data_IF_430418404852
#
_entry.id   IF_430418404852
#
_cell.length_a   1.000
_cell.length_b   1.000
_cell.length_c   1.000
_cell.angle_alpha   90.00
_cell.angle_beta   90.00
_cell.angle_gamma   90.00
#
_symmetry.space_group_name_H-M   'P 1'
#
loop_
_entity.id
_entity.type
_entity.pdbx_description
1 polymer ?
#
# COMPACT_ATOMS: atom_id res chain seq x y z
N UNK A 1 20.15 -32.59 69.55
CA UNK A 1 21.08 -31.38 69.00
C UNK A 1 20.74 -31.28 67.36
N UNK A 2 19.86 -30.27 67.04
CA UNK A 2 19.36 -29.95 65.59
C UNK A 2 18.77 -28.69 65.64
N UNK A 3 19.17 -27.65 65.72
CA UNK A 3 18.49 -26.48 65.46
C UNK A 3 18.64 -26.52 64.04
N UNK A 4 17.91 -25.46 63.59
CA UNK A 4 17.07 -25.21 61.75
C UNK A 4 17.31 -23.42 61.96
N UNK A 5 17.70 -23.31 60.53
CA UNK A 5 18.15 -21.53 60.88
C UNK A 5 17.36 -20.86 60.49
N UNK A 6 16.70 -19.63 60.59
CA UNK A 6 16.12 -18.90 60.73
C UNK A 6 16.36 -17.61 59.52
N UNK A 7 15.41 -18.07 58.38
CA UNK A 7 15.55 -17.00 57.13
C UNK A 7 15.14 -15.55 57.19
N UNK A 8 15.58 -14.44 58.06
CA UNK A 8 14.85 -13.08 57.85
C UNK A 8 14.91 -12.78 56.37
N UNK A 9 13.82 -12.51 56.07
CA UNK A 9 13.73 -11.32 54.62
C UNK A 9 13.78 -10.07 55.01
N UNK A 10 14.31 -9.15 54.71
CA UNK A 10 14.64 -7.78 54.12
C UNK A 10 13.43 -7.21 53.79
N UNK A 11 12.59 -6.60 53.70
CA UNK A 11 11.66 -5.11 53.03
C UNK A 11 12.39 -4.10 52.65
N UNK A 12 13.17 -4.06 52.16
CA UNK A 12 13.93 -2.56 51.40
C UNK A 12 12.54 -1.83 51.24
N UNK A 13 11.71 -0.85 51.87
CA UNK A 13 11.14 -0.34 51.20
C UNK A 13 11.72 1.23 50.30
N UNK A 14 11.52 1.22 48.99
CA UNK A 14 11.97 2.63 47.99
C UNK A 14 11.04 3.70 48.11
N UNK A 15 11.34 4.95 48.85
CA UNK A 15 10.96 5.99 48.80
C UNK A 15 10.87 6.72 47.51
N UNK A 16 10.13 7.12 46.61
CA UNK A 16 9.92 7.69 45.73
C UNK A 16 10.22 8.95 45.55
N UNK A 17 10.62 10.23 45.82
CA UNK A 17 10.50 11.47 46.17
C UNK A 17 9.90 12.07 44.65
N UNK A 18 9.75 13.27 44.33
CA UNK A 18 8.71 13.67 43.45
C UNK A 18 9.52 14.59 42.85
N UNK A 19 9.98 14.66 42.10
CA UNK A 19 11.16 15.05 41.28
C UNK A 19 10.29 16.75 40.63
N UNK A 20 10.27 17.26 41.17
CA UNK A 20 9.53 19.12 40.73
C UNK A 20 10.50 19.92 40.17
N UNK A 21 10.03 18.90 38.69
CA UNK A 21 11.12 19.84 37.17
C UNK A 21 10.41 21.51 37.16
N UNK A 22 11.11 22.10 37.76
CA UNK A 22 10.62 23.68 37.55
C UNK A 22 10.90 24.33 35.69
N UNK A 23 9.85 24.32 34.93
CA UNK A 23 9.89 24.71 33.61
C UNK A 23 10.13 25.93 33.73
N UNK A 24 10.99 26.89 33.84
CA UNK A 24 11.19 28.26 33.29
C UNK A 24 11.00 28.40 31.62
N UNK A 25 9.62 28.66 31.57
CA UNK A 25 9.53 29.16 30.22
C UNK A 25 9.93 30.78 30.11
N UNK A 26 10.92 31.30 29.13
CA UNK A 26 11.32 32.15 29.05
C UNK A 26 10.40 32.93 28.14
N UNK A 27 10.05 34.22 28.67
CA UNK A 27 9.13 35.23 27.93
C UNK A 27 10.72 35.76 26.95
N UNK A 28 10.47 35.46 25.80
CA UNK A 28 11.04 35.94 24.10
C UNK A 28 10.16 37.04 24.10
N UNK A 29 10.74 38.17 23.94
CA UNK A 29 10.15 39.27 23.35
C UNK A 29 11.18 40.51 22.62
N UNK A 30 11.43 39.71 21.60
CA UNK A 30 12.29 40.26 20.48
C UNK A 30 11.56 40.31 18.78
N UNK A 31 11.28 41.03 18.18
CA UNK A 31 10.72 40.98 16.40
C UNK A 31 11.68 39.74 15.94
N UNK A 32 10.49 38.57 15.94
CA UNK A 32 11.27 37.60 14.83
C UNK A 32 10.75 37.59 13.13
N UNK A 33 11.44 38.78 12.82
CA UNK A 33 11.18 38.87 11.27
C UNK A 33 12.35 37.74 10.62
N UNK A 34 12.99 37.22 11.12
CA UNK A 34 13.33 35.97 10.60
C UNK A 34 13.26 34.15 11.39
N UNK A 35 12.28 34.00 11.78
CA UNK A 35 11.79 32.54 11.74
C UNK A 35 11.92 31.97 10.36
N UNK A 36 12.75 30.70 10.51
CA UNK A 36 12.60 30.10 9.40
C UNK A 36 11.48 29.50 8.72
N UNK A 37 10.72 28.98 9.79
CA UNK A 37 9.87 28.52 9.69
C UNK A 37 8.50 28.75 9.11
N UNK A 38 8.22 30.46 9.29
CA UNK A 38 7.29 31.62 8.57
C UNK A 38 7.82 31.94 7.44
N UNK A 39 8.77 31.22 6.66
CA UNK A 39 9.21 31.68 5.21
C UNK A 39 8.07 30.84 4.27
N UNK A 40 7.29 31.44 3.45
CA UNK A 40 5.90 31.28 2.28
C UNK A 40 6.64 30.26 1.67
N UNK A 41 7.91 30.34 1.21
CA UNK A 41 8.24 29.81 0.35
C UNK A 41 8.54 27.86 0.90
N UNK A 42 8.37 28.08 2.12
CA UNK A 42 8.74 26.40 2.54
C UNK A 42 7.25 25.67 2.05
N UNK A 43 7.52 24.46 1.68
CA UNK A 43 6.34 23.67 1.31
C UNK A 43 5.88 22.83 2.80
N UNK A 44 4.63 22.54 2.49
CA UNK A 44 4.17 22.18 3.27
C UNK A 44 4.72 20.86 4.43
N UNK A 45 5.02 21.48 5.86
CA UNK A 45 6.04 20.23 6.40
C UNK A 45 4.70 19.13 6.73
N UNK A 46 4.97 18.02 6.94
CA UNK A 46 4.09 16.79 6.79
C UNK A 46 3.69 16.25 8.40
N UNK A 47 3.01 15.83 8.82
CA UNK A 47 2.37 15.69 9.78
C UNK A 47 3.55 14.69 10.22
N UNK A 48 4.05 13.59 9.61
CA UNK A 48 5.39 12.65 9.68
C UNK A 48 6.25 12.90 9.52
N UNK A 49 6.57 14.17 9.12
CA UNK A 49 7.95 14.94 9.43
C UNK A 49 7.71 15.32 11.06
N UNK A 50 7.15 15.89 11.40
CA UNK A 50 6.61 15.91 12.63
C UNK A 50 6.83 14.74 13.83
N UNK A 51 6.04 13.38 13.26
CA UNK A 51 6.07 12.80 14.23
C UNK A 51 7.67 11.80 14.28
N UNK A 52 8.30 11.67 13.22
CA UNK A 52 9.61 11.21 12.80
C UNK A 52 10.35 12.69 13.52
N UNK A 53 10.28 13.82 14.32
CA UNK A 53 11.19 14.22 14.63
C UNK A 53 11.74 15.06 13.47
N UNK A 54 11.70 14.86 12.64
CA UNK A 54 12.47 16.07 11.56
C UNK A 54 11.94 17.04 10.76
N UNK A 55 10.99 18.01 11.68
CA UNK A 55 10.29 18.98 11.15
C UNK A 55 11.14 20.07 11.37
N UNK A 56 10.88 21.58 10.99
CA UNK A 56 11.78 22.40 11.32
C UNK A 56 11.47 23.46 12.51
N UNK A 57 10.56 22.87 12.99
CA UNK A 57 9.98 23.49 14.87
C UNK A 57 11.34 23.71 15.17
N UNK A 58 12.02 22.70 15.62
CA UNK A 58 13.22 22.32 16.35
C UNK A 58 14.20 23.44 16.28
N UNK A 59 13.56 24.59 14.88
CA UNK A 59 14.56 25.62 15.02
C UNK A 59 13.68 27.24 14.69
N UNK A 60 12.70 26.83 15.36
CA UNK A 60 12.19 28.28 15.66
C UNK A 60 12.77 28.25 17.10
N UNK A 61 12.95 29.51 17.41
CA UNK A 61 13.48 30.52 18.25
C UNK A 61 12.20 31.13 18.43
N UNK A 62 11.09 31.31 17.56
CA UNK A 62 10.35 32.61 17.90
C UNK A 62 8.78 31.90 18.28
N UNK A 63 9.42 30.78 19.20
CA UNK A 63 8.29 30.46 20.58
C UNK A 63 6.63 30.58 19.74
N UNK A 64 6.11 30.71 18.61
CA UNK A 64 4.89 30.70 17.88
C UNK A 64 4.83 29.23 17.38
N UNK A 65 5.54 29.05 16.71
CA UNK A 65 5.34 27.33 16.11
C UNK A 65 5.40 26.28 17.90
N UNK A 66 4.57 26.06 17.98
CA UNK A 66 4.47 24.71 18.23
C UNK A 66 4.59 23.44 17.68
N UNK A 67 5.60 22.70 18.28
CA UNK A 67 5.30 21.18 17.36
C UNK A 67 4.74 20.32 18.13
N UNK A 68 3.62 20.32 17.76
CA UNK A 68 2.78 19.16 17.87
C UNK A 68 3.06 17.79 18.92
N UNK A 69 4.29 17.34 19.08
CA UNK A 69 5.21 16.23 19.19
C UNK A 69 6.44 16.53 20.14
N UNK A 70 6.11 17.11 21.37
CA UNK A 70 6.86 18.00 21.59
C UNK A 70 7.87 16.85 23.02
N UNK A 71 8.58 15.57 21.90
CA UNK A 71 9.90 15.02 22.59
C UNK A 71 9.64 14.22 23.19
N UNK A 72 8.64 13.83 24.15
CA UNK A 72 8.55 13.27 25.34
C UNK A 72 7.88 11.91 24.89
N UNK A 73 7.90 11.05 24.42
CA UNK A 73 7.85 9.63 24.79
C UNK A 73 7.65 8.82 23.37
N UNK A 74 8.29 7.58 23.36
CA UNK A 74 8.57 6.34 22.39
C UNK A 74 7.02 6.21 22.20
N UNK A 75 6.43 6.50 20.79
CA UNK A 75 5.03 5.81 20.43
C UNK A 75 4.48 4.30 20.83
N UNK A 76 5.62 3.55 21.17
CA UNK A 76 5.75 2.43 21.72
C UNK A 76 6.29 2.86 23.27
N UNK A 77 5.03 1.86 24.20
CA UNK A 77 5.09 2.14 25.50
C UNK A 77 6.33 1.21 26.03
N UNK A 78 7.17 1.78 26.42
CA UNK A 78 8.33 1.09 26.76
C UNK A 78 8.30 -0.41 26.92
N UNK A 79 8.52 -1.01 26.84
CA UNK A 79 8.22 -2.61 27.27
C UNK A 79 8.02 -2.85 28.12
N UNK A 80 7.32 -3.20 28.71
CA UNK A 80 6.96 -3.18 30.55
C UNK A 80 8.08 -4.64 30.81
N UNK A 81 8.13 -5.40 30.02
CA UNK A 81 8.74 -6.42 29.67
C UNK A 81 10.61 -5.73 29.37
N UNK A 82 10.93 -5.61 30.55
CA UNK A 82 12.58 -5.27 30.45
C UNK A 82 13.19 -7.11 30.48
N UNK A 83 13.06 -7.81 28.95
CA UNK A 83 13.60 -9.27 28.45
C UNK A 83 14.91 -9.21 29.56
N UNK A 84 14.95 -10.17 30.31
CA UNK A 84 16.67 -10.68 31.22
C UNK A 84 17.49 -10.19 30.18
N UNK A 85 17.50 -10.77 29.17
CA UNK A 85 18.63 -9.86 27.71
C UNK A 85 18.91 -8.43 28.39
N UNK A 86 18.12 -7.70 28.41
CA UNK A 86 18.32 -6.09 28.71
C UNK A 86 18.91 -5.90 30.18
N UNK A 87 18.66 -6.83 30.98
CA UNK A 87 19.12 -6.65 32.23
C UNK A 87 20.77 -7.83 32.48
N UNK A 88 20.62 -8.44 31.77
CA UNK A 88 21.92 -9.14 31.46
C UNK A 88 23.29 -8.61 30.60
N UNK A 89 22.28 -7.80 29.26
CA UNK A 89 23.13 -7.30 28.01
C UNK A 89 23.45 -5.84 28.31
N UNK A 90 24.04 -5.21 29.36
CA UNK A 90 24.13 -3.97 29.12
C UNK A 90 25.58 -3.56 28.49
N UNK A 91 25.97 -2.72 27.80
CA UNK A 91 26.70 -1.93 26.94
C UNK A 91 27.70 -2.40 28.41
N UNK A 92 28.65 -3.33 28.53
CA UNK A 92 29.67 -2.86 29.50
C UNK A 92 30.77 -1.65 28.96
N UNK A 93 31.22 -1.00 29.74
CA UNK A 93 32.21 0.14 29.81
C UNK A 93 33.30 -0.08 29.44
N UNK A 94 33.75 -0.10 28.21
CA UNK A 94 35.30 -0.73 27.57
C UNK A 94 35.96 -0.15 28.69
N UNK A 95 37.09 -0.36 28.99
CA UNK A 95 38.69 0.55 29.53
C UNK A 95 38.84 1.26 28.21
N UNK A 96 38.80 2.58 28.22
CA UNK A 96 38.81 3.71 27.77
C UNK A 96 40.26 3.64 27.05
N UNK A 97 40.55 3.39 25.95
CA UNK A 97 42.02 3.04 25.04
C UNK A 97 42.97 3.88 25.65
N UNK A 98 44.05 3.05 26.15
CA UNK A 98 45.23 4.01 26.74
C UNK A 98 45.14 5.34 25.74
N UNK A 99 45.25 6.62 26.44
CA UNK A 99 45.65 7.87 25.75
C UNK A 99 47.26 7.68 25.68
N UNK A 100 48.01 7.33 24.14
CA UNK A 100 49.00 7.47 24.41
C UNK A 100 49.72 9.19 24.85
N UNK A 101 50.24 9.16 25.96
CA UNK A 101 51.08 9.98 26.10
C UNK A 101 51.54 11.30 25.25
N UNK A 102 51.35 12.47 24.64
CA UNK A 102 52.34 13.02 23.69
C UNK A 102 53.62 13.27 24.26
N UNK A 103 54.61 12.73 23.10
CA UNK A 103 55.78 13.00 23.41
C UNK A 103 56.02 14.57 22.86
N UNK A 104 56.95 15.25 23.54
CA UNK A 104 57.12 17.12 22.78
C UNK A 104 58.16 16.62 21.56
N UNK A 105 57.47 17.08 20.23
CA UNK A 105 58.05 17.02 19.41
C UNK A 105 59.90 17.73 19.49
N UNK A 106 60.81 17.20 19.23
CA UNK A 106 62.01 17.75 19.01
C UNK A 106 62.13 17.76 17.48
N UNK A 107 62.35 18.88 16.45
CA UNK A 107 62.22 18.97 15.51
C UNK A 107 63.97 18.59 14.93
N UNK A 108 63.62 17.92 13.88
CA UNK A 108 65.42 17.21 13.78
C UNK A 108 66.47 18.27 13.08
N UNK A 109 67.06 18.75 13.34
CA UNK A 109 68.35 19.67 13.09
C UNK A 109 68.92 18.90 11.54
N UNK A 110 69.50 17.78 11.37
CA UNK A 110 69.24 17.36 10.25
C UNK A 110 69.05 18.06 8.66
N UNK A 111 69.81 18.84 8.24
CA UNK A 111 69.66 19.51 7.34
C UNK A 111 69.05 17.94 5.80
N UNK A 112 67.98 18.01 5.04
CA UNK A 112 67.30 17.81 3.88
C UNK A 112 68.04 17.33 2.76
N UNK A 113 68.67 16.67 2.64
CA UNK A 113 69.43 16.82 0.30
C UNK A 113 68.26 17.22 -0.15
N UNK A 114 67.69 17.93 -0.44
CA UNK A 114 66.18 18.51 -1.40
C UNK A 114 66.87 17.96 -3.12
N UNK A 115 67.43 17.27 -3.03
CA UNK A 115 68.12 16.67 -4.68
C UNK A 115 67.32 15.19 -4.51
N UNK A 116 65.97 15.72 -5.55
CA UNK A 116 65.16 14.25 -5.64
C UNK A 116 65.77 13.35 -6.72
N UNK A 117 65.79 12.19 -6.96
CA UNK A 117 66.70 11.14 -7.99
C UNK A 117 65.89 11.46 -9.20
N UNK A 118 64.56 11.92 -9.40
CA UNK A 118 64.71 12.78 -10.43
C UNK A 118 64.90 14.58 -11.10
N UNK A 119 65.87 14.91 -10.42
CA UNK A 119 66.42 15.57 -10.83
C UNK A 119 67.60 15.58 -11.23
N UNK A 120 68.33 14.60 -10.69
CA UNK A 120 70.02 13.85 -11.14
C UNK A 120 69.72 12.62 -12.48
N UNK A 121 68.73 12.03 -12.42
CA UNK A 121 68.30 11.23 -13.51
C UNK A 121 67.69 11.43 -14.77
N UNK A 122 66.43 12.34 -14.30
CA UNK A 122 65.80 13.03 -16.09
C UNK A 122 66.29 14.55 -16.34
N UNK A 123 67.35 14.58 -16.86
CA UNK A 123 68.23 15.43 -17.66
C UNK A 123 67.80 15.44 -18.66
N UNK A 124 67.31 16.90 -19.18
CA UNK A 124 66.70 17.04 -20.70
C UNK A 124 67.67 16.64 -21.87
N UNK A 125 67.55 15.39 -22.74
CA UNK A 125 67.61 15.10 -23.35
C UNK A 125 67.25 15.63 -25.10
N UNK A 126 68.04 15.50 -25.83
CA UNK A 126 67.59 16.65 -27.20
C UNK A 126 66.74 15.38 -27.87
N UNK A 127 65.49 15.36 -27.90
CA UNK A 127 64.77 14.58 -28.93
C UNK A 127 64.85 15.01 -30.49
N UNK A 128 64.91 14.11 -31.57
CA UNK A 128 65.09 14.27 -32.76
C UNK A 128 63.59 14.33 -33.20
N UNK A 129 62.78 14.63 -34.71
CA UNK A 129 61.60 14.46 -35.01
C UNK A 129 61.34 13.18 -35.45
N UNK A 130 60.37 12.40 -34.34
CA UNK A 130 60.50 11.22 -34.65
C UNK A 130 59.56 10.75 -36.01
N UNK A 131 60.10 10.15 -36.93
CA UNK A 131 58.93 9.71 -38.01
C UNK A 131 57.95 9.60 -37.95
N UNK A 132 56.90 10.23 -38.65
CA UNK A 132 55.05 9.98 -38.66
C UNK A 132 55.13 8.71 -39.19
N UNK A 133 54.86 7.80 -38.44
CA UNK A 133 54.56 6.13 -38.78
C UNK A 133 52.50 6.26 -38.44
N UNK A 134 51.71 6.42 -39.32
CA UNK A 134 50.64 6.80 -39.60
C UNK A 134 49.76 6.17 -38.45
N UNK A 135 48.60 6.54 -37.53
CA UNK A 135 48.33 5.87 -36.09
C UNK A 135 47.27 5.58 -37.17
N UNK A 136 47.09 4.09 -36.93
CA UNK A 136 45.69 3.09 -37.46
C UNK A 136 44.71 2.88 -35.89
N UNK A 137 43.63 3.82 -36.29
CA UNK A 137 43.22 3.77 -34.96
C UNK A 137 42.34 1.88 -34.53
N UNK A 138 42.89 1.48 -33.49
CA UNK A 138 41.79 0.66 -34.13
C UNK A 138 40.48 0.12 -33.42
N UNK A 139 39.39 -0.31 -34.56
CA UNK A 139 38.09 -0.19 -34.54
C UNK A 139 37.69 -0.21 -33.00
N UNK A 140 37.00 0.44 -32.69
CA UNK A 140 36.01 0.23 -31.25
C UNK A 140 35.80 -0.63 -30.89
N UNK A 141 35.94 -1.43 -30.39
CA UNK A 141 34.66 -2.83 -30.12
C UNK A 141 33.33 -2.66 -29.60
N UNK A 142 32.22 -2.97 -30.28
CA UNK A 142 31.25 -2.61 -29.88
C UNK A 142 30.58 -3.70 -29.01
N UNK A 143 31.17 -4.14 -27.70
CA UNK A 143 30.71 -4.83 -26.79
C UNK A 143 29.81 -3.83 -25.79
N UNK A 144 28.79 -4.13 -26.28
CA UNK A 144 27.39 -3.53 -25.35
C UNK A 144 27.84 -4.51 -24.20
N UNK A 145 27.64 -3.66 -22.65
CA UNK A 145 27.85 -4.49 -21.70
C UNK A 145 26.49 -4.99 -21.54
N UNK A 146 26.23 -6.41 -20.98
CA UNK A 146 25.28 -7.17 -20.86
C UNK A 146 24.60 -7.35 -18.99
N UNK A 147 24.81 -5.82 -18.49
CA UNK A 147 24.55 -5.07 -17.41
C UNK A 147 23.02 -4.87 -17.63
N UNK A 148 22.12 -6.00 -17.30
CA UNK A 148 20.96 -5.66 -16.87
C UNK A 148 20.48 -5.52 -15.86
N UNK A 149 19.84 -4.37 -14.94
CA UNK A 149 19.71 -4.11 -13.39
C UNK A 149 18.35 -5.52 -13.40
N UNK A 150 18.27 -6.03 -12.32
CA UNK A 150 17.80 -6.87 -12.09
C UNK A 150 16.15 -6.42 -11.86
N UNK A 151 15.58 -5.46 -11.65
CA UNK A 151 14.31 -4.78 -12.02
C UNK A 151 13.94 -4.96 -13.46
N UNK A 152 14.68 -4.59 -14.52
CA UNK A 152 14.82 -5.32 -16.36
C UNK A 152 14.88 -6.61 -16.29
N UNK A 153 15.28 -7.42 -15.35
CA UNK A 153 15.35 -9.23 -15.65
C UNK A 153 13.27 -9.41 -14.98
N UNK A 154 13.36 -8.85 -14.10
CA UNK A 154 11.94 -9.70 -13.53
C UNK A 154 10.38 -8.23 -13.70
N UNK A 155 10.48 -7.37 -14.13
CA UNK A 155 9.84 -6.54 -15.19
C UNK A 155 9.82 -6.78 -16.53
N UNK A 156 9.91 -8.31 -17.14
CA UNK A 156 9.68 -8.30 -18.47
C UNK A 156 8.41 -7.38 -19.19
N UNK A 157 8.47 -6.56 -19.94
CA UNK A 157 7.04 -6.25 -20.73
C UNK A 157 6.50 -7.71 -21.47
N UNK A 158 5.04 -7.79 -21.12
CA UNK A 158 4.39 -8.79 -21.37
C UNK A 158 4.00 -8.85 -22.38
N UNK A 159 3.88 -7.90 -23.07
CA UNK A 159 2.68 -6.78 -24.22
C UNK A 159 1.01 -6.71 -23.48
N UNK A 160 1.03 -5.92 -24.34
CA UNK A 160 -1.41 -5.90 -24.50
C UNK A 160 -1.57 -7.09 -24.29
N UNK A 161 -1.87 -7.59 -23.11
CA UNK A 161 -2.81 -8.96 -23.06
C UNK A 161 -4.06 -8.81 -23.70
N UNK A 162 -4.09 -9.25 -24.97
CA UNK A 162 -5.12 -9.55 -26.11
C UNK A 162 -6.28 -10.87 -25.38
N UNK A 163 -7.06 -10.01 -24.31
CA UNK A 163 -7.72 -10.70 -23.75
C UNK A 163 -9.47 -11.44 -24.83
N UNK A 164 -9.15 -12.45 -25.54
CA UNK A 164 -10.03 -13.51 -26.29
C UNK A 164 -10.66 -14.08 -25.32
N UNK A 165 -11.92 -14.44 -24.75
CA UNK A 165 -12.37 -14.84 -23.73
C UNK A 165 -13.69 -16.15 -23.60
N UNK A 166 -13.27 -17.88 -23.38
CA UNK A 166 -13.80 -18.64 -23.84
C UNK A 166 -15.94 -18.66 -23.43
N UNK A 167 -16.48 -19.31 -24.88
CA UNK A 167 -17.71 -19.45 -24.32
C UNK A 167 -17.66 -21.35 -24.00
N UNK A 168 -17.20 -21.12 -22.13
CA UNK A 168 -17.42 -22.22 -21.89
C UNK A 168 -18.95 -22.22 -21.71
N UNK A 169 -19.42 -23.98 -22.65
CA UNK A 169 -20.75 -24.59 -22.36
C UNK A 169 -21.15 -24.95 -20.89
N UNK A 170 -21.83 -23.48 -20.80
CA UNK A 170 -22.71 -23.93 -19.85
C UNK A 170 -24.11 -24.65 -19.79
N UNK A 171 -24.38 -25.95 -19.63
CA UNK A 171 -25.27 -26.64 -19.87
C UNK A 171 -26.93 -26.60 -19.57
N UNK A 172 -27.64 -25.91 -20.20
CA UNK A 172 -28.83 -25.11 -20.04
C UNK A 172 -29.69 -25.60 -19.06
N UNK A 173 -30.10 -24.63 -18.20
CA UNK A 173 -30.03 -24.75 -16.46
C UNK A 173 -31.54 -25.08 -16.92
N UNK A 174 -32.05 -26.58 -16.32
CA UNK A 174 -32.92 -27.39 -16.52
C UNK A 174 -33.81 -27.10 -15.28
N UNK A 175 -34.61 -26.18 -15.53
CA UNK A 175 -35.91 -25.87 -14.53
C UNK A 175 -35.98 -27.60 -13.99
N UNK A 176 -35.60 -27.29 -12.77
CA UNK A 176 -36.18 -28.82 -11.92
C UNK A 176 -37.68 -28.29 -11.35
N UNK A 177 -38.83 -28.02 -12.13
CA UNK A 177 -39.85 -27.62 -11.99
C UNK A 177 -40.56 -28.91 -11.27
N UNK A 178 -40.73 -29.10 -9.95
CA UNK A 178 -41.11 -30.26 -9.54
C UNK A 178 -42.46 -29.92 -9.80
N UNK A 179 -43.25 -30.61 -10.10
CA UNK A 179 -44.67 -30.67 -10.17
C UNK A 179 -45.57 -30.54 -9.28
N UNK A 180 -46.14 -29.41 -8.83
CA UNK A 180 -47.04 -29.50 -7.35
C UNK A 180 -47.89 -29.99 -7.53
N UNK A 181 -48.14 -31.13 -6.86
CA UNK A 181 -49.04 -32.30 -6.73
C UNK A 181 -49.73 -32.00 -5.66
N UNK A 182 -50.22 -30.67 -5.10
CA UNK A 182 -51.05 -29.80 -4.25
C UNK A 182 -52.33 -30.65 -4.61
N UNK A 183 -52.99 -31.91 -4.03
CA UNK A 183 -54.69 -32.05 -3.94
C UNK A 183 -55.26 -30.96 -2.89
N UNK A 184 -56.22 -30.26 -3.48
CA UNK A 184 -57.27 -29.41 -2.21
C UNK A 184 -57.69 -30.32 -1.27
N UNK A 185 -58.31 -30.23 -0.10
CA UNK A 185 -59.60 -30.73 0.48
C UNK A 185 -60.91 -31.50 -0.14
N UNK A 186 -61.37 -29.92 -0.87
CA UNK A 186 -62.38 -30.23 -1.82
C UNK A 186 -62.78 -31.35 -2.94
N UNK A 187 -60.91 -31.05 -3.56
CA UNK A 187 -60.83 -32.67 -4.46
C UNK A 187 -61.16 -33.94 -3.98
N UNK A 188 -60.49 -34.17 -2.90
CA UNK A 188 -60.42 -35.19 -1.98
C UNK A 188 -61.59 -35.34 -1.08
N UNK A 189 -62.87 -34.11 -0.95
CA UNK A 189 -64.16 -34.38 -0.82
C UNK A 189 -65.35 -34.65 -1.91
N UNK A 190 -65.25 -34.10 -3.07
CA UNK A 190 -65.88 -33.96 -4.38
C UNK A 190 -65.85 -34.93 -4.88
N UNK A 191 -65.28 -36.45 -5.01
CA UNK A 191 -65.04 -37.21 -6.11
C UNK A 191 -66.49 -37.44 -7.13
N UNK A 192 -66.20 -37.66 -8.27
CA UNK A 192 -67.19 -38.32 -8.92
C UNK A 192 -67.67 -39.35 -8.53
N UNK A 193 -69.10 -39.16 -8.08
CA UNK A 193 -69.71 -40.43 -7.45
C UNK A 193 -70.25 -41.14 -8.95
N UNK A 194 -69.72 -42.51 -8.74
CA UNK A 194 -69.80 -43.41 -9.85
C UNK A 194 -71.61 -43.57 -10.27
N UNK A 195 -71.90 -43.67 -11.33
CA UNK A 195 -73.59 -43.42 -11.38
C UNK A 195 -74.40 -44.63 -10.44
N UNK A 196 -74.41 -45.87 -10.77
CA UNK A 196 -74.57 -47.04 -9.94
C UNK A 196 -74.78 -46.48 -8.74
N UNK A 197 -73.54 -45.92 -7.89
CA UNK A 197 -73.63 -45.47 -6.48
C UNK A 197 -74.78 -44.11 -5.92
N UNK A 198 -74.35 -43.49 -7.43
CA UNK A 198 -75.74 -42.28 -7.33
C UNK A 198 -76.95 -42.42 -7.20
N UNK A 199 -77.28 -43.16 -8.24
CA UNK A 199 -78.42 -44.14 -8.25
C UNK A 199 -79.33 -44.55 -7.25
N UNK A 200 -78.12 -45.53 -6.03
CA UNK A 200 -78.61 -45.89 -4.83
C UNK A 200 -79.22 -44.98 -3.42
N UNK A 201 -78.45 -43.77 -3.78
CA UNK A 201 -78.23 -42.19 -3.11
C UNK A 201 -79.50 -41.50 -3.42
N UNK A 202 -80.06 -41.79 -4.86
CA UNK A 202 -81.33 -40.91 -5.60
C UNK A 202 -82.71 -42.11 -4.90
N UNK A 203 -82.60 -42.48 -4.19
CA UNK A 203 -84.45 -43.53 -4.07
C UNK A 203 -84.96 -42.86 -2.81
N UNK A 204 -84.10 -42.09 -2.06
CA UNK A 204 -84.78 -41.51 -0.92
C UNK A 204 -84.93 -39.67 -0.97
N UNK A 205 -84.86 -39.33 -2.19
CA UNK A 205 -84.69 -37.62 -2.60
C UNK A 205 -85.97 -37.01 -2.89
N UNK A 206 -86.96 -37.81 -3.37
CA UNK A 206 -88.18 -37.75 -4.29
C UNK A 206 -89.01 -36.91 -3.42
N UNK A 207 -89.08 -36.45 -2.44
CA UNK A 207 -89.95 -35.50 -1.82
C UNK A 207 -89.81 -34.42 -1.74
N UNK A 208 -88.35 -33.79 -1.99
CA UNK A 208 -87.63 -32.56 -2.34
C UNK A 208 -88.62 -32.11 -3.65
N UNK A 209 -89.32 -31.95 -3.54
CA UNK A 209 -90.13 -31.01 -5.27
C UNK A 209 -89.64 -29.24 -4.65
N UNK A 210 -88.42 -28.64 -5.16
CA UNK A 210 -88.14 -27.33 -5.00
C UNK A 210 -88.26 -27.06 -6.56
N UNK A 211 -90.18 -27.06 -6.71
CA UNK A 211 -90.29 -26.92 -8.11
C UNK A 211 -90.18 -25.16 -7.95
N UNK A 212 -89.19 -24.82 -9.04
CA UNK A 212 -89.36 -23.28 -9.69
C UNK A 212 -87.91 -22.45 -9.63
N UNK A 213 -86.78 -23.24 -9.54
CA UNK A 213 -85.25 -22.30 -9.86
C UNK A 213 -85.04 -22.90 -11.17
N UNK A 214 -85.88 -22.23 -12.31
CA UNK A 214 -85.26 -22.63 -14.12
C UNK A 214 -83.50 -21.32 -13.85
N UNK A 215 -82.86 -22.13 -13.63
CA UNK A 215 -81.05 -22.19 -13.33
C UNK A 215 -80.37 -22.56 -15.02
N UNK A 216 -80.65 -21.57 -15.84
CA UNK A 216 -80.25 -22.03 -17.06
C UNK A 216 -78.45 -21.36 -16.58
N UNK A 217 -77.75 -22.36 -16.74
CA UNK A 217 -76.42 -22.26 -16.78
C UNK A 217 -76.36 -22.08 -18.35
N UNK A 218 -75.90 -20.33 -18.69
CA UNK A 218 -75.44 -20.13 -19.54
C UNK A 218 -74.50 -20.47 -20.00
N UNK A 219 -74.15 -20.52 -21.65
CA UNK A 219 -72.86 -21.20 -22.65
C UNK A 219 -71.74 -20.47 -21.75
N UNK A 220 -71.27 -21.53 -21.49
CA UNK A 220 -69.58 -21.15 -21.27
C UNK A 220 -68.62 -20.29 -22.53
N UNK A 221 -68.68 -18.88 -21.87
CA UNK A 221 -67.79 -18.30 -23.12
C UNK A 221 -66.42 -18.71 -22.69
N UNK A 222 -65.34 -18.70 -23.98
CA UNK A 222 -64.37 -19.28 -24.20
C UNK A 222 -63.47 -18.40 -22.93
N UNK A 223 -62.21 -18.90 -22.04
CA UNK A 223 -61.66 -18.21 -21.20
C UNK A 223 -60.35 -17.70 -21.63
N UNK A 224 -60.56 -16.49 -21.50
CA UNK A 224 -59.41 -15.62 -22.25
C UNK A 224 -58.23 -16.08 -21.05
N UNK A 225 -57.39 -16.44 -21.49
CA UNK A 225 -56.15 -17.34 -20.63
C UNK A 225 -55.23 -15.75 -20.85
N UNK A 226 -55.14 -14.84 -21.43
CA UNK A 226 -54.24 -13.76 -22.01
C UNK A 226 -53.79 -13.04 -20.17
N UNK A 227 -52.35 -13.65 -19.95
CA UNK A 227 -52.04 -12.83 -18.56
C UNK A 227 -50.96 -11.89 -18.96
N UNK A 228 -50.50 -10.91 -18.54
CA UNK A 228 -49.66 -10.28 -18.72
C UNK A 228 -48.12 -10.36 -18.88
N UNK A 229 -48.12 -11.83 -18.47
CA UNK A 229 -46.82 -12.29 -17.90
C UNK A 229 -46.40 -12.97 -19.60
N UNK A 230 -47.31 -13.49 -20.06
CA UNK A 230 -47.42 -13.92 -21.31
C UNK A 230 -46.69 -12.95 -22.53
N UNK A 231 -47.13 -11.69 -22.45
CA UNK A 231 -47.55 -10.78 -23.50
C UNK A 231 -46.15 -10.31 -23.09
N UNK A 232 -45.33 -9.96 -22.13
CA UNK A 232 -44.42 -9.13 -22.05
C UNK A 232 -43.02 -9.95 -21.84
N UNK A 233 -43.00 -11.26 -21.78
CA UNK A 233 -42.00 -12.22 -21.90
C UNK A 233 -41.34 -12.67 -23.46
N UNK A 234 -40.63 -11.70 -23.63
CA UNK A 234 -39.87 -11.55 -24.41
C UNK A 234 -38.85 -12.85 -24.67
N UNK A 235 -38.95 -13.68 -25.94
CA UNK A 235 -37.80 -15.12 -25.73
C UNK A 235 -36.68 -14.37 -26.08
N UNK A 236 -35.58 -14.19 -25.37
CA UNK A 236 -34.29 -13.70 -25.51
C UNK A 236 -33.21 -14.89 -26.12
N UNK A 237 -33.79 -15.97 -26.31
CA UNK A 237 -32.78 -17.40 -26.67
C UNK A 237 -32.35 -16.99 -27.76
N UNK A 238 -32.68 -16.31 -28.72
CA UNK A 238 -32.31 -15.64 -29.94
C UNK A 238 -31.73 -14.66 -30.12
N UNK A 239 -31.16 -13.43 -29.08
CA UNK A 239 -30.22 -12.58 -29.23
C UNK A 239 -29.33 -12.95 -28.78
N UNK A 240 -28.15 -12.64 -29.87
CA UNK A 240 -26.72 -12.66 -30.07
C UNK A 240 -25.62 -12.39 -28.64
N UNK A 241 -26.29 -11.47 -28.17
CA UNK A 241 -26.20 -10.82 -26.25
C UNK A 241 -24.76 -12.17 -25.63
N UNK A 242 -25.40 -13.23 -25.45
CA UNK A 242 -24.94 -14.14 -25.01
C UNK A 242 -23.60 -15.11 -25.34
N UNK A 243 -22.16 -13.83 -26.25
CA UNK A 243 -21.23 -14.67 -26.89
C UNK A 243 -19.98 -14.81 -25.78
N UNK A 244 -18.83 -15.31 -26.08
CA UNK A 244 -17.63 -15.48 -24.74
C UNK A 244 -16.42 -15.81 -26.21
N UNK A 245 -15.72 -15.27 -26.42
CA UNK A 245 -14.83 -15.85 -27.36
C UNK A 245 -13.91 -16.70 -27.09
N UNK A 246 -12.51 -16.56 -26.71
CA UNK A 246 -11.55 -17.75 -26.11
C UNK A 246 -10.06 -17.06 -25.87
N UNK A 247 -9.27 -17.07 -24.84
CA UNK A 247 -7.68 -16.76 -24.46
C UNK A 247 -7.32 -18.06 -25.50
N UNK A 248 -6.73 -17.68 -26.52
CA UNK A 248 -5.71 -18.19 -26.97
C UNK A 248 -4.64 -16.80 -26.84
N UNK A 249 -3.53 -17.65 -26.78
CA UNK A 249 -1.93 -16.33 -26.22
C UNK A 249 -1.28 -16.47 -27.78
N UNK A 250 -1.91 -15.38 -28.52
CA UNK A 250 -1.43 -15.20 -30.11
C UNK A 250 0.80 -15.28 -29.78
N UNK A 251 0.64 -15.49 -30.87
CA UNK A 251 2.62 -15.52 -31.20
C UNK A 251 2.81 -13.95 -31.14
N UNK A 252 4.17 -14.05 -30.42
CA UNK A 252 4.65 -12.68 -30.45
C UNK A 252 5.21 -12.07 -31.40
N UNK A 253 4.57 -10.98 -31.94
CA UNK A 253 4.75 -10.03 -33.22
C UNK A 253 5.39 -8.86 -32.68
N UNK A 254 6.47 -8.52 -32.92
CA UNK A 254 6.84 -7.34 -32.81
C UNK A 254 6.77 -6.10 -33.01
N UNK A 255 5.65 -5.62 -32.30
CA UNK A 255 4.93 -4.43 -32.17
C UNK A 255 6.02 -3.18 -32.23
N UNK A 256 5.99 -2.42 -33.43
CA UNK A 256 6.96 -1.31 -33.04
C UNK A 256 6.67 -0.33 -32.38
N UNK A 257 7.71 0.50 -31.08
CA UNK A 257 7.29 0.99 -29.95
C UNK A 257 6.25 2.71 -30.30
N UNK A 258 5.63 2.62 -29.91
CA UNK A 258 4.47 3.22 -29.87
C UNK A 258 5.09 4.57 -29.35
N UNK A 259 4.46 5.92 -29.57
CA UNK A 259 5.50 6.93 -28.71
C UNK A 259 4.35 7.00 -27.71
N UNK A 260 5.11 7.70 -26.90
CA UNK A 260 4.71 7.50 -25.40
C UNK A 260 3.44 8.71 -25.34
N UNK A 261 2.77 9.04 -25.72
CA UNK A 261 1.57 10.19 -25.81
C UNK A 261 0.90 10.38 -24.66
N UNK A 262 1.12 9.35 -23.50
CA UNK A 262 0.49 9.72 -22.34
C UNK A 262 1.08 10.29 -21.52
N UNK A 263 1.30 11.93 -21.44
CA UNK A 263 1.60 12.03 -19.82
C UNK A 263 0.52 12.50 -19.51
N UNK A 264 0.50 12.55 -18.18
CA UNK A 264 -0.81 12.15 -17.30
C UNK A 264 -0.58 13.69 -16.74
N UNK A 265 -2.39 13.71 -16.06
CA UNK A 265 -2.07 14.98 -16.31
C UNK A 265 -2.36 16.10 -15.28
N UNK A 266 -1.39 15.08 -13.99
CA UNK A 266 -0.90 15.40 -12.98
C UNK A 266 0.56 16.25 -13.42
N UNK A 267 0.82 16.19 -14.23
CA UNK A 267 1.80 16.95 -14.70
C UNK A 267 1.67 18.54 -15.00
N UNK A 268 0.38 18.96 -15.73
CA UNK A 268 0.19 20.05 -16.40
C UNK A 268 -0.94 20.74 -15.34
N UNK A 269 -1.06 20.07 -14.54
CA UNK A 269 -2.19 20.72 -13.11
C UNK A 269 -1.38 21.17 -12.08
N UNK A 270 0.04 21.25 -11.83
CA UNK A 270 0.68 21.22 -10.90
C UNK A 270 1.60 22.76 -11.46
N UNK A 271 1.39 22.99 -12.72
CA UNK A 271 2.80 23.77 -12.92
C UNK A 271 2.37 25.35 -12.94
N UNK A 272 1.54 26.06 -12.43
CA UNK A 272 0.99 27.26 -12.40
C UNK A 272 1.40 27.63 -11.06
N UNK A 273 1.59 27.29 -9.46
CA UNK A 273 1.40 27.90 -8.83
C UNK A 273 3.05 27.61 -7.87
N UNK A 274 3.73 27.29 -7.88
CA UNK A 274 4.99 27.04 -7.01
C UNK A 274 6.03 28.14 -7.55
N UNK A 275 6.08 29.28 -6.70
CA UNK A 275 7.41 29.85 -6.49
C UNK A 275 7.96 29.00 -6.05
N UNK A 276 9.64 28.79 -6.50
CA UNK A 276 10.84 28.16 -5.85
C UNK A 276 10.20 27.39 -4.42
N UNK A 277 9.47 26.43 -4.52
CA UNK A 277 9.67 26.06 -3.40
C UNK A 277 10.56 25.47 -2.37
N UNK A 278 11.21 25.93 -1.33
CA UNK A 278 12.49 25.38 -0.89
C UNK A 278 12.01 24.05 -0.22
N UNK A 279 12.82 23.20 -0.48
CA UNK A 279 12.90 21.79 0.43
C UNK A 279 12.95 21.65 1.69
N UNK A 280 12.24 21.53 2.45
CA UNK A 280 12.37 21.41 4.02
C UNK A 280 13.51 21.08 4.33
N UNK A 281 13.95 19.84 3.72
CA UNK A 281 15.16 18.90 4.40
C UNK A 281 16.26 20.05 3.67
N UNK A 282 16.55 20.02 2.87
CA UNK A 282 17.65 21.32 2.39
C UNK A 282 18.16 22.53 3.47
N UNK A 283 16.80 23.15 3.53
CA UNK A 283 16.95 24.18 5.09
C UNK A 283 17.03 23.46 6.03
N UNK A 284 16.48 22.47 6.20
CA UNK A 284 17.21 21.54 7.39
C UNK A 284 18.41 21.56 7.74
N UNK A 285 19.05 21.33 6.53
CA UNK A 285 20.63 20.86 6.17
C UNK A 285 21.38 22.17 6.81
N UNK A 286 21.05 23.15 6.09
CA UNK A 286 21.77 24.67 6.49
C UNK A 286 21.41 25.37 7.88
N UNK A 287 20.25 24.95 8.08
CA UNK A 287 20.40 24.96 9.67
C UNK A 287 21.06 24.20 10.73
N UNK A 288 21.32 23.02 10.22
CA UNK A 288 22.58 22.06 11.31
C UNK A 288 23.58 22.57 10.86
N UNK A 289 24.13 22.70 9.94
CA UNK A 289 25.80 23.28 9.37
C UNK A 289 25.45 24.56 10.14
N UNK A 290 24.62 25.29 10.12
CA UNK A 290 25.15 26.65 11.02
C UNK A 290 25.29 26.58 12.69
N UNK A 291 24.43 25.08 12.90
CA UNK A 291 24.45 25.14 14.95
C UNK A 291 25.74 24.05 14.94
N UNK A 292 26.35 23.06 13.69
CA UNK A 292 27.81 22.73 13.99
C UNK A 292 28.81 23.48 13.54
N UNK A 293 28.58 24.45 13.79
CA UNK A 293 30.24 25.65 13.35
C UNK A 293 30.24 26.70 14.71
#
# INVERSE_FOLDING_TARGET
>A
MSESPNQKRSSRAKSSSPIKSKFINPRITTSFENCPVSDPSLGIISENDHRVGLCLCKFCECGQHACPNPLAKDLYPNSTFTSKYKADFQKAAFPLPLKPTPQSYRPNGLKMDLKTTHQEDFKPFSVSPAKNRGYNWPAQSSVRSPARSAYAHDFVNWGPNSVQIEKRFHPPVRSQEIPFRGQSSYQNSFNQIDQQRADLYWTNGSDLNAAGSKIALGPKHAAHFQTTYGDNMQDFSKNELNRLIKVIPGSQELFPNVPANFATTSKTFHQGFVSESKDPRAVRFALHKKLSK
#
